data_IF_253117950114
#
_entry.id   IF_253117950114
#
_cell.length_a   1.000
_cell.length_b   1.000
_cell.length_c   1.000
_cell.angle_alpha   90.00
_cell.angle_beta   90.00
_cell.angle_gamma   90.00
#
_symmetry.space_group_name_H-M   'P 1'
#
loop_
_entity.id
_entity.type
_entity.pdbx_description
1 polymer ?
#
# COMPACT_ATOMS: atom_id res chain seq x y z
N UNK A 1 3.59 -14.28 -10.12
CA UNK A 1 2.58 -15.25 -9.52
C UNK A 1 1.21 -15.70 -10.75
N UNK A 2 0.81 -16.55 -10.74
CA UNK A 2 -0.50 -16.92 -11.32
C UNK A 2 -1.74 -17.47 -9.87
N UNK A 3 -2.17 -16.81 -10.14
CA UNK A 3 -3.51 -16.41 -8.90
C UNK A 3 -4.39 -17.75 -9.44
N UNK A 4 -5.09 -18.42 -8.22
CA UNK A 4 -5.73 -19.94 -8.51
C UNK A 4 -7.03 -19.23 -8.48
N UNK A 5 -7.38 -19.16 -9.93
CA UNK A 5 -9.29 -18.97 -9.97
C UNK A 5 -10.02 -19.71 -10.78
N UNK A 6 -9.59 -20.87 -10.35
CA UNK A 6 -10.07 -22.24 -11.38
C UNK A 6 -11.49 -22.51 -10.26
N UNK A 7 -11.51 -22.41 -9.09
CA UNK A 7 -13.26 -22.71 -8.66
C UNK A 7 -13.61 -21.21 -8.79
N UNK A 8 -13.08 -20.03 -8.75
CA UNK A 8 -14.30 -19.30 -9.22
C UNK A 8 -14.61 -18.53 -10.35
N UNK A 9 -13.97 -18.91 -11.30
CA UNK A 9 -14.50 -19.49 -13.10
C UNK A 9 -15.55 -20.36 -12.87
N UNK A 10 -15.17 -21.73 -12.74
CA UNK A 10 -16.42 -22.61 -12.70
C UNK A 10 -17.70 -22.25 -11.76
N UNK A 11 -17.29 -21.12 -10.58
CA UNK A 11 -18.65 -21.04 -9.73
C UNK A 11 -19.36 -19.69 -10.61
N UNK A 12 -19.07 -18.78 -11.77
CA UNK A 12 -19.35 -18.04 -12.33
C UNK A 12 -19.25 -16.78 -11.81
N UNK A 13 -18.42 -16.75 -10.66
CA UNK A 13 -17.88 -15.42 -10.49
C UNK A 13 -16.96 -14.63 -11.14
N UNK A 14 -17.12 -13.23 -11.12
CA UNK A 14 -16.10 -12.19 -11.75
C UNK A 14 -14.64 -12.20 -11.64
N UNK A 15 -14.28 -12.68 -12.71
CA UNK A 15 -12.77 -12.34 -12.38
C UNK A 15 -11.93 -11.49 -13.54
N UNK A 16 -10.30 -11.42 -13.61
CA UNK A 16 -9.94 -10.31 -14.37
C UNK A 16 -8.25 -11.15 -14.17
N UNK A 17 -7.50 -10.35 -13.11
CA UNK A 17 -5.97 -10.91 -12.82
C UNK A 17 -5.97 -11.58 -11.72
N UNK A 18 -7.21 -11.71 -10.81
CA UNK A 18 -7.21 -12.47 -9.79
C UNK A 18 -9.25 -12.65 -9.74
N UNK A 19 -9.64 -13.03 -8.52
CA UNK A 19 -11.11 -12.84 -8.16
C UNK A 19 -11.47 -11.23 -8.09
N UNK A 20 -12.26 -10.87 -8.21
CA UNK A 20 -12.57 -9.55 -8.44
C UNK A 20 -13.53 -9.37 -7.39
N UNK A 21 -13.33 -8.16 -6.19
CA UNK A 21 -14.13 -7.75 -5.18
C UNK A 21 -14.61 -6.63 -5.03
N UNK A 22 -15.74 -6.34 -4.54
CA UNK A 22 -15.87 -4.65 -4.05
C UNK A 22 -15.29 -4.02 -3.22
N UNK A 23 -15.54 -3.27 -2.80
CA UNK A 23 -14.85 -2.31 -1.60
C UNK A 23 -14.81 -3.04 -0.37
N UNK A 24 -16.14 -3.99 0.17
CA UNK A 24 -15.95 -5.00 1.05
C UNK A 24 -15.45 -6.41 0.98
N UNK A 25 -14.62 -6.41 -0.04
CA UNK A 25 -14.08 -7.64 -0.50
C UNK A 25 -15.34 -8.75 -0.58
N UNK A 26 -16.46 -8.60 -1.16
CA UNK A 26 -17.19 -9.36 -1.54
C UNK A 26 -17.19 -9.90 -3.06
N UNK A 27 -17.00 -10.95 -3.57
CA UNK A 27 -16.86 -11.25 -5.19
C UNK A 27 -18.55 -10.75 -5.40
N UNK A 28 -18.92 -11.07 -7.05
CA UNK A 28 -19.86 -11.22 -7.58
C UNK A 28 -21.27 -12.02 -6.95
N UNK A 29 -20.73 -12.80 -5.99
CA UNK A 29 -21.54 -13.44 -5.55
C UNK A 29 -21.78 -12.92 -3.59
N UNK A 30 -22.59 -12.31 -2.96
CA UNK A 30 -22.57 -11.82 -1.87
C UNK A 30 -22.32 -12.80 -0.60
N UNK A 31 -22.55 -13.85 -0.65
CA UNK A 31 -22.00 -14.62 0.29
C UNK A 31 -20.71 -15.07 0.32
N UNK A 32 -19.78 -14.57 -0.68
CA UNK A 32 -18.70 -15.21 -1.20
C UNK A 32 -17.64 -14.09 -0.98
N UNK A 33 -16.71 -14.33 -0.47
CA UNK A 33 -15.54 -13.41 -0.43
C UNK A 33 -14.17 -13.77 -0.94
N UNK A 34 -13.11 -12.92 -0.76
CA UNK A 34 -11.70 -13.32 -1.77
C UNK A 34 -11.00 -12.21 -1.04
N UNK A 35 -9.54 -12.93 -0.23
CA UNK A 35 -8.56 -12.19 0.46
C UNK A 35 -7.19 -12.72 -0.29
N UNK A 36 -6.02 -12.03 0.34
CA UNK A 36 -4.97 -12.29 -0.47
C UNK A 36 -4.39 -12.69 -1.61
N UNK A 37 -3.37 -13.26 -1.85
CA UNK A 37 -2.84 -12.84 -3.03
C UNK A 37 -4.08 -13.18 -4.42
N UNK A 38 -5.00 -13.84 -4.61
CA UNK A 38 -6.17 -13.87 -5.53
C UNK A 38 -6.47 -12.72 -5.31
N UNK A 39 -6.68 -11.67 -4.58
CA UNK A 39 -7.83 -10.74 -4.92
C UNK A 39 -7.42 -10.16 -5.82
N UNK A 40 -8.41 -9.48 -6.26
CA UNK A 40 -8.51 -8.57 -7.34
C UNK A 40 -9.45 -7.34 -6.93
N UNK A 41 -8.75 -6.16 -6.27
CA UNK A 41 -9.65 -5.12 -5.59
C UNK A 41 -8.99 -3.72 -6.12
N UNK A 42 -9.57 -2.82 -5.98
CA UNK A 42 -9.36 -1.36 -6.22
C UNK A 42 -9.22 -0.59 -5.03
N UNK A 43 -8.14 0.04 -4.77
CA UNK A 43 -7.38 1.10 -3.74
C UNK A 43 -8.33 2.14 -3.88
N UNK A 44 -9.38 3.04 -5.02
CA UNK A 44 -10.66 3.70 -4.98
C UNK A 44 -11.35 3.08 -5.48
N UNK A 45 -12.77 4.16 -5.59
CA UNK A 45 -13.67 3.29 -6.65
C UNK A 45 -13.76 3.76 -8.03
N UNK A 46 -13.07 4.59 -8.33
CA UNK A 46 -12.55 5.11 -9.68
C UNK A 46 -11.36 4.68 -9.81
N UNK A 47 -10.53 3.82 -8.79
CA UNK A 47 -9.15 2.90 -9.61
C UNK A 47 -9.31 2.19 -10.29
N UNK A 48 -8.50 1.78 -10.96
CA UNK A 48 -7.98 0.30 -11.55
C UNK A 48 -8.38 -1.14 -10.59
N UNK A 49 -9.08 -2.02 -11.41
CA UNK A 49 -8.40 -3.38 -10.52
C UNK A 49 -6.90 -3.63 -10.15
N UNK A 50 -6.40 -3.93 -9.46
CA UNK A 50 -4.98 -4.47 -9.03
C UNK A 50 -5.11 -5.88 -8.05
N UNK A 51 -4.05 -6.50 -7.74
CA UNK A 51 -3.58 -7.77 -7.32
C UNK A 51 -2.01 -6.82 -6.32
N UNK A 52 -2.19 -7.93 -4.87
CA UNK A 52 -1.17 -7.50 -4.57
C UNK A 52 -0.73 -8.74 -3.22
N UNK A 53 0.46 -9.26 -3.75
CA UNK A 53 0.82 -10.42 -3.65
C UNK A 53 2.07 -10.17 -2.26
N UNK A 54 0.89 -9.50 -0.91
CA UNK A 54 2.66 -9.44 -0.51
C UNK A 54 1.62 -9.67 1.23
N UNK A 55 2.43 -9.83 2.12
CA UNK A 55 2.17 -9.96 3.75
C UNK A 55 1.56 -9.67 4.17
N UNK A 56 1.42 -8.12 3.98
CA UNK A 56 0.72 -7.55 4.99
C UNK A 56 -1.18 -7.47 4.61
N UNK A 57 -0.73 -7.37 2.85
CA UNK A 57 -2.38 -7.08 2.62
C UNK A 57 -2.94 -8.73 2.74
N UNK A 58 -2.99 -9.58 2.59
CA UNK A 58 -3.65 -10.91 2.60
C UNK A 58 -3.61 -10.51 4.42
N UNK A 59 -2.80 -10.49 5.33
CA UNK A 59 -3.10 -10.96 6.48
C UNK A 59 -4.37 -9.27 6.87
N UNK A 60 -4.47 -8.08 6.23
CA UNK A 60 -5.52 -7.07 6.06
C UNK A 60 -7.05 -7.48 5.49
N UNK A 61 -6.59 -7.88 4.32
CA UNK A 61 -8.00 -8.84 3.56
C UNK A 61 -8.54 -9.70 4.26
N UNK A 62 -7.52 -10.37 5.35
CA UNK A 62 -8.23 -11.88 5.62
C UNK A 62 -9.30 -11.03 6.82
N UNK A 63 -8.47 -10.36 7.26
CA UNK A 63 -8.90 -9.21 9.05
C UNK A 63 -10.26 -9.12 8.42
N UNK A 64 -10.34 -8.45 7.59
CA UNK A 64 -11.27 -7.15 6.87
C UNK A 64 -12.57 -8.11 6.27
N UNK A 65 -12.16 -9.33 5.03
CA UNK A 65 -13.17 -10.09 4.69
C UNK A 65 -14.11 -10.49 5.85
N UNK A 66 -13.44 -11.57 7.14
CA UNK A 66 -14.17 -12.03 8.25
C UNK A 66 -14.79 -10.78 8.97
N UNK A 67 -14.60 -10.26 9.07
CA UNK A 67 -15.44 -8.63 9.79
C UNK A 67 -16.67 -8.14 8.66
N UNK A 68 -16.58 -8.58 7.30
CA UNK A 68 -17.83 -7.86 6.56
C UNK A 68 -18.81 -9.28 6.05
N UNK A 69 -18.24 -10.50 6.79
CA UNK A 69 -19.05 -11.72 6.87
C UNK A 69 -19.67 -11.98 7.94
N UNK A 70 -19.26 -11.33 9.12
CA UNK A 70 -20.11 -11.11 10.45
C UNK A 70 -21.02 -9.78 10.20
N UNK A 71 -21.07 -8.74 8.99
CA UNK A 71 -22.20 -7.77 8.75
C UNK A 71 -21.97 -6.63 9.49
N UNK A 72 -20.46 -6.07 9.36
CA UNK A 72 -19.74 -5.11 9.54
C UNK A 72 -20.05 -3.88 8.60
N UNK A 73 -20.42 -4.48 7.22
CA UNK A 73 -20.08 -3.36 5.89
C UNK A 73 -19.19 -2.67 5.43
N UNK A 74 -17.99 -3.10 6.41
CA UNK A 74 -16.97 -1.74 5.95
C UNK A 74 -16.18 -1.86 4.62
N UNK A 75 -15.38 -0.83 4.59
CA UNK A 75 -15.39 -0.64 3.06
C UNK A 75 -13.24 -0.51 3.59
N UNK A 76 -12.77 -1.56 2.39
CA UNK A 76 -11.34 -2.42 2.47
C UNK A 76 -10.32 -0.32 2.23
N UNK A 77 -9.48 -0.10 3.39
CA UNK A 77 -8.78 1.29 2.66
C UNK A 77 -7.39 1.15 3.03
N UNK A 78 -6.89 0.01 3.34
CA UNK A 78 -5.58 -0.29 3.37
C UNK A 78 -4.59 0.20 2.83
N UNK A 79 -3.80 1.38 3.00
CA UNK A 79 -2.18 1.48 2.10
C UNK A 79 -1.60 0.59 1.42
N UNK A 80 -1.13 0.45 0.85
CA UNK A 80 -0.43 -0.59 0.19
C UNK A 80 1.20 -0.49 0.65
N UNK A 81 1.59 -1.71 0.87
CA UNK A 81 3.21 -1.95 0.85
C UNK A 81 3.98 -3.42 1.77
N UNK A 82 5.18 -3.09 1.11
CA UNK A 82 6.08 -4.43 1.55
C UNK A 82 7.25 -3.99 2.45
N UNK A 83 7.41 -5.39 2.63
CA UNK A 83 9.50 -5.05 2.99
C UNK A 83 10.04 -6.61 1.89
N UNK A 84 11.08 -6.12 1.59
CA UNK A 84 12.25 -7.14 1.39
C UNK A 84 13.32 -6.99 2.33
N UNK A 85 14.03 -7.96 2.53
CA UNK A 85 15.06 -7.70 3.67
C UNK A 85 16.54 -8.79 2.76
N UNK A 86 17.54 -7.91 2.53
CA UNK A 86 18.26 -8.55 1.88
C UNK A 86 20.07 -8.26 1.90
N UNK A 87 20.56 -9.36 2.63
CA UNK A 87 21.42 -9.48 3.37
C UNK A 87 21.29 -8.46 4.69
N UNK A 88 21.85 -7.71 5.11
CA UNK A 88 21.72 -6.52 6.46
C UNK A 88 21.35 -5.53 6.15
N UNK A 89 20.70 -5.61 4.56
CA UNK A 89 19.70 -4.32 4.29
C UNK A 89 17.95 -4.65 4.29
N UNK A 90 17.21 -3.64 4.90
CA UNK A 90 16.13 -3.51 4.59
C UNK A 90 15.61 -2.59 3.61
N UNK A 91 14.73 -2.75 2.38
CA UNK A 91 13.74 -2.23 1.60
C UNK A 91 12.29 -2.25 1.97
N UNK A 92 11.80 -0.73 2.84
CA UNK A 92 10.55 -0.93 2.74
C UNK A 92 9.71 0.29 2.14
N UNK A 93 8.46 -0.05 1.49
CA UNK A 93 7.74 0.17 0.47
C UNK A 93 6.48 0.98 1.09
N UNK A 94 5.72 2.19 1.08
CA UNK A 94 4.28 2.22 1.13
C UNK A 94 3.65 3.34 0.10
N UNK A 95 2.42 2.87 -0.08
CA UNK A 95 1.68 3.77 -0.91
C UNK A 95 2.01 3.15 -2.36
N UNK A 96 1.74 3.65 -3.51
CA UNK A 96 2.19 3.81 -5.30
C UNK A 96 3.47 4.40 -5.48
N UNK A 97 4.55 3.57 -5.49
CA UNK A 97 5.31 3.89 -6.28
C UNK A 97 5.11 3.71 -7.96
N UNK A 98 5.34 4.84 -8.02
CA UNK A 98 4.93 4.50 -10.05
C UNK A 98 6.39 4.20 -10.83
N UNK A 99 6.35 4.25 -11.66
CA UNK A 99 7.52 4.10 -12.57
C UNK A 99 8.22 5.35 -13.36
N UNK A 100 7.63 5.90 -12.23
CA UNK A 100 8.70 7.66 -12.28
C UNK A 100 9.77 7.47 -11.27
N UNK A 101 10.72 8.62 -11.93
CA UNK A 101 11.85 8.98 -10.76
C UNK A 101 10.83 9.74 -9.78
N UNK A 102 11.72 9.61 -8.06
CA UNK A 102 11.39 10.02 -7.26
C UNK A 102 11.52 11.51 -7.24
N UNK A 103 10.18 12.23 -6.48
CA UNK A 103 10.42 13.94 -6.83
C UNK A 103 10.93 14.44 -5.78
N UNK A 104 11.01 13.93 -4.57
CA UNK A 104 12.51 14.21 -3.67
C UNK A 104 13.35 12.71 -2.94
N UNK A 105 14.23 12.78 -2.39
CA UNK A 105 15.15 12.05 -2.16
C UNK A 105 15.92 12.25 -0.75
N UNK A 106 15.97 11.54 0.07
CA UNK A 106 16.69 12.09 1.83
C UNK A 106 17.78 11.13 2.10
N UNK A 107 18.98 11.30 2.29
CA UNK A 107 20.11 10.63 2.44
C UNK A 107 19.86 10.70 4.09
N UNK A 108 19.76 9.28 4.61
CA UNK A 108 19.68 8.92 6.47
C UNK A 108 20.81 9.23 6.65
N UNK A 109 21.03 9.37 7.76
CA UNK A 109 22.54 9.23 8.79
C UNK A 109 23.04 8.53 8.98
N UNK A 110 22.56 6.79 9.31
CA UNK A 110 22.79 5.93 9.65
C UNK A 110 23.27 5.05 8.40
N UNK A 111 23.30 5.67 6.89
CA UNK A 111 23.57 4.88 5.85
C UNK A 111 22.27 4.91 5.20
N UNK A 112 21.71 4.94 4.21
CA UNK A 112 20.98 4.75 3.11
C UNK A 112 19.97 5.73 2.74
N UNK A 113 18.70 5.78 2.68
CA UNK A 113 17.96 6.68 1.61
C UNK A 113 16.38 6.51 1.70
N UNK A 114 15.72 7.44 2.21
CA UNK A 114 14.28 7.75 1.69
C UNK A 114 14.01 8.09 0.57
N UNK A 115 12.95 7.64 -0.53
CA UNK A 115 12.49 7.85 -1.83
C UNK A 115 10.76 8.72 -1.42
N UNK A 116 10.55 9.51 -2.18
CA UNK A 116 9.58 10.23 -2.07
C UNK A 116 8.60 10.34 -2.75
N UNK A 117 7.41 10.06 -3.16
CA UNK A 117 6.78 10.43 -4.65
C UNK A 117 5.31 10.66 -4.77
N UNK A 118 5.46 12.30 -5.16
CA UNK A 118 4.10 12.68 -5.14
C UNK A 118 3.20 12.88 -5.83
N UNK A 119 2.18 13.39 -5.61
CA UNK A 119 0.69 13.14 -7.05
C UNK A 119 0.91 14.70 -7.17
N UNK A 120 0.55 14.98 -8.53
CA UNK A 120 0.43 16.48 -9.39
C UNK A 120 0.02 17.34 -8.14
N UNK A 121 -0.76 17.41 -7.08
CA UNK A 121 -1.29 18.53 -6.44
C UNK A 121 -0.26 18.47 -4.75
N UNK A 122 1.15 17.53 -5.27
CA UNK A 122 2.37 17.48 -4.06
C UNK A 122 1.90 16.65 -2.90
N UNK A 123 0.78 15.95 -3.02
CA UNK A 123 0.63 14.83 -2.23
C UNK A 123 1.27 13.79 -2.19
N UNK A 124 2.22 13.26 -0.69
CA UNK A 124 2.35 11.88 -0.71
C UNK A 124 1.59 10.55 -1.35
N UNK A 125 2.49 10.01 -2.65
CA UNK A 125 1.24 9.06 -2.97
C UNK A 125 1.85 8.00 -2.78
N UNK A 126 3.18 7.49 -2.46
CA UNK A 126 4.34 6.87 -2.36
C UNK A 126 5.75 7.21 -1.56
N UNK A 127 5.95 6.39 -1.08
CA UNK A 127 7.63 6.32 -0.60
C UNK A 127 8.22 5.16 -0.55
N UNK A 128 10.04 5.14 -0.26
CA UNK A 128 10.39 3.74 -0.17
C UNK A 128 11.62 4.18 0.28
N UNK A 129 11.74 3.44 0.92
CA UNK A 129 13.07 2.96 2.18
C UNK A 129 13.76 2.55 2.08
N UNK A 130 15.09 3.09 2.03
CA UNK A 130 16.52 1.62 2.13
C UNK A 130 17.75 2.11 3.10
N UNK A 131 17.61 1.09 4.24
CA UNK A 131 18.94 1.68 5.07
C UNK A 131 19.09 -0.24 5.78
N UNK A 132 20.06 -0.04 6.78
CA UNK A 132 20.90 -1.10 7.75
C UNK A 132 19.59 -1.42 8.60
N UNK A 133 19.78 -2.93 8.10
CA UNK A 133 18.43 -3.51 9.64
C UNK A 133 16.95 -2.73 9.30
N UNK A 134 16.02 -3.15 10.00
CA UNK A 134 15.30 -2.02 10.35
C UNK A 134 14.85 -0.64 10.39
N UNK A 135 15.84 0.05 10.53
CA UNK A 135 15.59 1.48 10.74
C UNK A 135 15.22 2.70 10.12
N UNK A 136 14.92 2.15 8.73
CA UNK A 136 13.85 2.62 8.61
C UNK A 136 12.41 2.59 8.38
N UNK A 137 12.07 1.73 9.12
CA UNK A 137 10.25 1.09 9.57
C UNK A 137 9.57 2.40 10.18
N UNK A 138 10.53 3.39 10.90
CA UNK A 138 9.88 4.52 11.81
C UNK A 138 9.37 5.53 10.54
N UNK A 139 9.83 5.80 9.81
CA UNK A 139 10.44 6.90 8.65
C UNK A 139 9.06 6.23 7.84
N UNK A 140 9.19 4.70 7.13
CA UNK A 140 8.02 4.37 6.34
C UNK A 140 6.60 4.21 7.01
N UNK A 141 6.26 4.64 8.06
CA UNK A 141 5.38 4.30 9.23
C UNK A 141 4.37 6.02 9.15
N UNK A 142 5.79 6.76 8.96
CA UNK A 142 5.24 8.31 8.89
C UNK A 142 4.67 8.64 7.88
N UNK A 143 5.07 8.32 6.72
CA UNK A 143 5.40 8.03 5.13
C UNK A 143 3.86 7.98 4.82
N UNK A 144 3.58 6.78 5.46
CA UNK A 144 1.88 6.07 5.33
C UNK A 144 0.88 7.08 6.10
N UNK A 145 1.06 7.98 7.05
CA UNK A 145 0.13 8.33 7.81
C UNK A 145 0.46 10.14 6.98
N UNK A 146 1.24 10.15 6.32
CA UNK A 146 1.35 11.30 5.32
C UNK A 146 0.48 10.97 3.55
N UNK A 147 0.75 9.89 3.63
CA UNK A 147 -0.34 8.99 2.54
C UNK A 147 -1.84 9.45 2.88
N UNK A 148 -2.01 8.93 3.63
CA UNK A 148 -3.37 8.93 4.66
C UNK A 148 -3.82 10.56 4.69
N UNK A 149 -2.90 10.85 5.27
CA UNK A 149 -3.33 12.71 5.67
C UNK A 149 -3.51 13.80 4.80
N UNK A 150 -3.12 13.74 3.44
CA UNK A 150 -3.48 14.01 1.87
C UNK A 150 -3.52 15.31 2.10
N UNK A 151 -1.87 15.61 2.75
CA UNK A 151 -1.11 17.12 2.89
C UNK A 151 -0.56 17.50 1.93
N UNK A 152 -0.47 18.66 1.42
CA UNK A 152 0.62 18.81 0.36
C UNK A 152 1.96 18.85 0.95
N UNK A 153 2.92 18.94 0.38
CA UNK A 153 4.33 18.82 0.91
C UNK A 153 5.18 19.74 0.11
N UNK A 154 6.04 20.21 0.67
CA UNK A 154 7.05 20.95 -0.08
C UNK A 154 8.34 20.15 -0.45
N UNK A 155 8.83 19.85 -1.61
CA UNK A 155 10.23 18.80 -1.54
C UNK A 155 11.18 19.19 -1.61
N UNK A 156 11.44 20.38 -1.07
CA UNK A 156 12.58 21.22 -0.39
C UNK A 156 12.51 20.77 1.02
N UNK A 157 11.28 20.51 2.04
CA UNK A 157 11.55 19.77 3.49
C UNK A 157 11.08 18.77 3.21
N UNK A 158 11.14 17.47 2.13
CA UNK A 158 11.55 16.57 2.17
C UNK A 158 12.86 16.17 1.78
N UNK A 159 13.54 16.52 1.00
CA UNK A 159 14.60 16.72 0.66
C UNK A 159 15.66 16.93 2.29
N UNK A 160 15.20 17.76 2.67
CA UNK A 160 15.69 17.96 4.44
C UNK A 160 16.04 17.27 5.64
N UNK A 161 17.62 16.65 5.65
CA UNK A 161 17.36 15.56 6.67
C UNK A 161 17.18 16.10 7.73
N UNK A 162 17.03 17.19 8.23
CA UNK A 162 16.74 17.68 10.05
C UNK A 162 15.37 18.26 9.59
N UNK A 163 14.67 18.38 8.46
CA UNK A 163 13.05 18.55 8.71
C UNK A 163 12.44 16.97 9.19
N UNK A 164 11.98 17.02 10.45
CA UNK A 164 11.36 15.44 10.71
C UNK A 164 10.24 15.41 10.13
N UNK A 165 9.44 14.37 9.67
CA UNK A 165 8.77 13.89 8.71
C UNK A 165 6.99 14.12 9.70
N UNK A 166 7.24 13.64 11.20
CA UNK A 166 6.49 14.01 12.23
C UNK A 166 5.87 15.11 12.69
N UNK A 167 6.58 16.82 12.21
CA UNK A 167 6.16 18.00 11.73
C UNK A 167 5.24 17.88 10.86
N UNK A 168 5.59 17.29 9.35
CA UNK A 168 5.20 17.54 8.11
C UNK A 168 3.47 17.34 8.71
N UNK A 169 3.41 16.02 9.24
CA UNK A 169 1.91 15.70 9.67
C UNK A 169 0.89 16.73 10.62
N UNK A 170 1.75 18.36 11.18
CA UNK A 170 1.01 18.93 11.43
C UNK A 170 0.62 20.05 11.01
N UNK A 171 0.93 19.89 9.69
CA UNK A 171 0.75 21.11 8.61
C UNK A 171 -0.91 20.92 8.11
#
# INVERSE_FOLDING_TARGET
MQPNIELAVAAGLAVGQGIRVDDQLRTSAPDIFAAGDVCEYRLHPEGGYQRQETWRNAEAQGRHSALNMLGHDLPFQEVPGFWSDQYDWSVQTVGVTMQTLPSASRALACGGRLLFYLDAQQRLQGACGLALGNSVAKDIKLCERLIVARTPLSISMLNDPECSLKQLLRL
#
